data_IF_041794684398
#
_entry.id   IF_041794684398
#
_cell.length_a   1.000
_cell.length_b   1.000
_cell.length_c   1.000
_cell.angle_alpha   90.00
_cell.angle_beta   90.00
_cell.angle_gamma   90.00
#
_symmetry.space_group_name_H-M   'P 1'
#
loop_
_entity.id
_entity.type
_entity.pdbx_description
1 polymer ?
#
# COMPACT_ATOMS: atom_id res chain seq x y z
N UNK A 1 10.93 6.00 1.56
CA UNK A 1 10.42 4.55 1.42
C UNK A 1 10.08 4.42 0.43
N UNK A 2 10.54 3.29 -0.56
CA UNK A 2 9.83 3.04 -1.51
C UNK A 2 8.77 1.82 -1.83
N UNK A 3 7.96 2.96 -2.72
CA UNK A 3 6.54 2.26 -3.56
C UNK A 3 7.62 2.39 -4.87
N UNK A 4 8.06 1.00 -4.94
CA UNK A 4 8.16 1.03 -6.94
C UNK A 4 7.43 0.55 -7.72
N UNK A 5 6.23 1.11 -8.67
CA UNK A 5 5.78 0.60 -9.40
C UNK A 5 6.69 1.44 -10.78
N UNK A 6 7.25 0.49 -11.50
CA UNK A 6 8.25 0.88 -12.44
C UNK A 6 7.98 0.17 -13.71
N UNK A 7 7.58 0.94 -14.83
CA UNK A 7 7.52 0.16 -16.32
C UNK A 7 8.86 0.58 -16.90
N UNK A 8 8.88 -0.77 -17.72
CA UNK A 8 10.03 -0.43 -18.16
C UNK A 8 10.11 0.19 -19.98
N UNK A 9 10.10 1.80 -19.45
CA UNK A 9 10.23 2.20 -21.24
C UNK A 9 11.72 2.19 -21.26
N UNK A 10 11.29 1.39 -23.05
CA UNK A 10 12.67 1.66 -23.93
C UNK A 10 12.52 2.98 -24.99
N UNK A 11 13.29 3.92 -24.72
CA UNK A 11 13.49 4.43 -25.65
C UNK A 11 14.10 4.56 -26.57
N UNK A 12 14.28 4.65 -28.21
CA UNK A 12 14.66 4.14 -28.97
C UNK A 12 15.30 5.72 -29.09
N UNK A 13 16.83 5.65 -29.31
CA UNK A 13 17.81 6.68 -29.68
C UNK A 13 17.87 6.10 -31.44
N UNK A 14 18.11 7.89 -31.76
CA UNK A 14 18.30 7.80 -33.18
C UNK A 14 19.73 7.81 -33.43
N UNK A 15 20.46 6.73 -34.78
CA UNK A 15 21.92 6.79 -34.80
C UNK A 15 21.71 7.65 -35.92
N UNK A 16 22.04 8.48 -36.33
CA UNK A 16 22.51 8.79 -37.55
C UNK A 16 23.59 9.06 -38.37
N UNK A 17 24.16 8.54 -39.67
CA UNK A 17 25.19 8.95 -39.86
C UNK A 17 26.88 7.78 -39.56
N UNK A 18 26.79 6.67 -40.06
CA UNK A 18 28.21 6.20 -40.59
C UNK A 18 28.10 5.13 -42.02
N UNK A 19 28.83 5.48 -42.94
CA UNK A 19 28.94 5.09 -44.46
C UNK A 19 29.07 4.12 -45.07
N UNK A 20 28.65 3.61 -46.27
CA UNK A 20 28.96 2.89 -47.11
C UNK A 20 29.04 0.81 -47.13
N UNK A 21 28.69 0.60 -47.92
CA UNK A 21 29.44 -0.58 -48.50
C UNK A 21 27.90 -1.99 -48.86
N UNK A 22 27.97 -2.16 -50.32
CA UNK A 22 27.58 -3.00 -51.51
C UNK A 22 26.31 -3.41 -50.48
N UNK A 23 25.08 -4.02 -51.45
CA UNK A 23 25.33 -4.30 -52.75
C UNK A 23 25.11 -6.34 -52.88
N UNK A 24 24.39 -7.04 -52.97
CA UNK A 24 22.81 -7.02 -53.64
C UNK A 24 22.27 -8.66 -53.79
N UNK A 25 21.71 -8.86 -53.98
CA UNK A 25 20.15 -9.19 -55.02
C UNK A 25 18.76 -9.75 -54.97
N UNK A 26 17.46 -9.66 -55.60
CA UNK A 26 16.51 -10.72 -55.68
C UNK A 26 15.77 -10.22 -55.24
N UNK A 27 14.34 -10.25 -56.17
CA UNK A 27 13.07 -10.30 -56.42
C UNK A 27 11.60 -10.40 -55.26
N UNK A 28 11.18 -9.88 -54.93
CA UNK A 28 9.97 -10.63 -54.53
C UNK A 28 8.81 -11.58 -54.04
N UNK A 29 8.17 -11.49 -52.89
CA UNK A 29 6.92 -11.91 -52.68
C UNK A 29 6.81 -13.08 -51.84
N UNK A 30 6.44 -13.76 -50.88
CA UNK A 30 5.87 -14.47 -50.02
C UNK A 30 5.52 -13.90 -48.88
N UNK A 31 3.86 -13.89 -48.26
CA UNK A 31 3.30 -13.57 -47.07
C UNK A 31 3.72 -14.70 -46.21
N UNK A 32 5.12 -14.32 -45.29
CA UNK A 32 5.41 -15.30 -44.36
C UNK A 32 4.66 -14.40 -42.36
N UNK A 33 3.69 -15.73 -41.93
CA UNK A 33 3.62 -14.81 -40.73
C UNK A 33 4.92 -15.24 -40.17
N UNK A 34 5.40 -13.98 -38.96
CA UNK A 34 6.69 -14.28 -38.42
C UNK A 34 6.39 -15.14 -36.97
N UNK A 35 6.95 -16.43 -37.27
CA UNK A 35 7.02 -16.93 -35.93
C UNK A 35 7.95 -16.50 -35.08
N UNK A 36 7.92 -15.93 -34.10
CA UNK A 36 8.97 -15.60 -33.72
C UNK A 36 9.96 -17.01 -32.68
N UNK A 37 10.94 -16.74 -33.45
CA UNK A 37 12.59 -18.02 -33.09
C UNK A 37 12.42 -17.55 -31.66
N UNK A 38 13.35 -19.07 -31.27
CA UNK A 38 13.38 -19.36 -29.95
C UNK A 38 14.98 -18.37 -29.99
N UNK A 39 15.47 -17.09 -29.34
CA UNK A 39 16.52 -16.22 -28.92
C UNK A 39 17.31 -17.33 -27.95
N UNK A 40 18.46 -17.20 -28.25
CA UNK A 40 19.13 -18.30 -27.59
C UNK A 40 19.81 -17.72 -26.31
N UNK A 41 20.29 -18.03 -25.26
CA UNK A 41 20.89 -17.00 -24.10
C UNK A 41 22.22 -17.02 -24.97
N UNK A 42 22.14 -15.57 -24.76
CA UNK A 42 23.57 -14.71 -25.19
C UNK A 42 23.60 -13.61 -24.63
N UNK A 43 23.76 -13.28 -23.45
CA UNK A 43 24.77 -11.66 -22.51
C UNK A 43 23.83 -11.00 -22.35
N UNK A 44 23.95 -9.79 -21.64
CA UNK A 44 23.08 -8.41 -21.54
C UNK A 44 21.96 -8.30 -20.96
N UNK A 45 22.20 -8.24 -19.79
CA UNK A 45 21.13 -7.53 -19.07
C UNK A 45 21.26 -7.14 -17.59
N UNK A 46 22.39 -6.99 -17.26
CA UNK A 46 22.61 -6.41 -16.05
C UNK A 46 22.00 -5.28 -15.07
N UNK A 47 21.40 -4.28 -15.71
CA UNK A 47 20.71 -3.16 -15.22
C UNK A 47 19.52 -4.22 -14.47
N UNK A 48 18.69 -4.84 -15.12
CA UNK A 48 17.42 -5.52 -14.08
C UNK A 48 17.87 -6.19 -12.91
N UNK A 49 18.82 -7.27 -13.52
CA UNK A 49 19.77 -7.98 -12.49
C UNK A 49 20.30 -7.92 -11.00
N UNK A 50 20.70 -6.30 -11.57
CA UNK A 50 21.63 -5.45 -10.15
C UNK A 50 19.66 -4.89 -9.75
N UNK A 51 19.23 -4.47 -10.39
CA UNK A 51 17.68 -4.30 -9.48
C UNK A 51 16.93 -5.32 -8.96
N UNK A 52 16.82 -6.52 -9.71
CA UNK A 52 16.24 -7.55 -8.65
C UNK A 52 17.45 -7.78 -7.26
N UNK A 53 18.55 -8.15 -7.59
CA UNK A 53 19.59 -8.52 -6.59
C UNK A 53 19.25 -7.39 -5.27
N UNK A 54 19.32 -5.84 -6.15
CA UNK A 54 19.01 -5.19 -4.71
C UNK A 54 17.56 -4.83 -3.99
N UNK A 55 16.44 -5.32 -5.00
CA UNK A 55 15.24 -6.03 -4.95
C UNK A 55 14.85 -6.58 -3.32
N UNK A 56 15.46 -7.99 -3.53
CA UNK A 56 15.72 -9.40 -2.93
C UNK A 56 16.64 -9.10 -1.65
N UNK A 57 17.84 -8.22 -1.77
CA UNK A 57 18.60 -8.04 -0.57
C UNK A 57 17.84 -6.82 0.28
N UNK A 58 17.03 -5.98 -0.23
CA UNK A 58 15.93 -4.93 0.14
C UNK A 58 14.52 -5.65 0.72
N UNK A 59 14.55 -6.84 0.70
CA UNK A 59 13.58 -7.73 1.40
C UNK A 59 14.65 -8.72 2.36
N UNK A 60 15.56 -9.54 2.50
CA UNK A 60 16.12 -9.97 2.98
C UNK A 60 17.48 -9.44 3.96
N UNK A 61 17.90 -8.56 3.08
CA UNK A 61 19.00 -7.95 3.95
C UNK A 61 18.88 -6.61 3.86
N UNK A 62 17.26 -5.74 4.36
CA UNK A 62 17.13 -4.35 4.70
C UNK A 62 18.59 -3.83 5.59
N UNK A 63 19.72 -3.14 5.69
CA UNK A 63 20.61 -3.28 6.72
C UNK A 63 20.05 -2.39 7.20
N UNK A 64 19.88 -1.76 8.90
CA UNK A 64 19.44 -1.32 10.02
C UNK A 64 18.07 -1.25 10.38
N UNK A 65 17.11 -2.14 9.36
CA UNK A 65 15.66 -2.01 9.95
C UNK A 65 15.81 -2.63 11.15
N UNK A 66 16.95 -3.92 11.48
CA UNK A 66 16.46 -4.71 12.77
C UNK A 66 17.00 -3.66 14.08
N UNK A 67 18.05 -2.39 13.83
CA UNK A 67 18.78 -1.12 14.47
C UNK A 67 17.52 -0.37 15.15
N UNK A 68 16.87 0.05 14.21
CA UNK A 68 15.82 1.15 14.45
C UNK A 68 14.87 0.63 15.01
N UNK A 69 14.25 -0.77 14.55
CA UNK A 69 13.06 -1.13 15.54
C UNK A 69 12.99 -1.73 16.69
N UNK A 70 14.73 -2.13 16.95
CA UNK A 70 15.26 -3.03 18.37
C UNK A 70 15.23 -1.57 19.13
N UNK A 71 15.68 -0.51 18.40
CA UNK A 71 15.91 0.90 19.51
C UNK A 71 14.80 1.28 19.61
N UNK A 72 13.76 1.74 19.13
CA UNK A 72 12.23 2.23 19.09
C UNK A 72 11.48 1.10 20.12
N UNK A 73 11.94 -0.28 19.85
CA UNK A 73 11.12 -1.18 20.27
C UNK A 73 11.75 -0.87 22.24
N UNK A 74 13.04 -1.03 22.15
CA UNK A 74 13.76 -0.93 24.08
C UNK A 74 13.12 0.19 24.59
N UNK A 75 13.29 1.54 23.90
CA UNK A 75 12.54 2.76 24.40
C UNK A 75 11.27 3.01 25.23
N UNK A 76 10.12 2.03 24.19
CA UNK A 76 9.24 1.78 24.68
C UNK A 76 9.35 0.59 25.85
N UNK A 77 9.45 -0.10 25.93
CA UNK A 77 9.83 -0.42 27.13
C UNK A 77 10.46 -0.02 28.16
N UNK A 78 11.16 0.63 28.33
CA UNK A 78 12.17 1.37 29.07
C UNK A 78 10.92 2.14 29.72
N UNK A 79 10.74 3.17 29.07
CA UNK A 79 9.44 4.44 29.07
C UNK A 79 8.32 3.81 29.86
N UNK A 80 7.72 2.35 29.64
CA UNK A 80 6.73 1.47 30.40
C UNK A 80 7.08 0.84 31.91
N UNK A 81 8.15 0.44 32.13
CA UNK A 81 8.50 0.05 33.12
C UNK A 81 9.09 0.88 34.18
N UNK A 82 9.80 1.83 33.47
CA UNK A 82 9.94 2.89 34.04
C UNK A 82 8.68 3.86 34.96
N UNK A 83 7.76 4.21 34.35
CA UNK A 83 6.43 4.19 34.83
C UNK A 83 5.25 3.40 35.31
N UNK A 84 5.87 2.37 36.02
CA UNK A 84 5.67 1.07 36.38
C UNK A 84 6.88 0.82 37.78
N UNK A 85 7.36 1.92 37.72
CA UNK A 85 8.40 1.83 38.77
C UNK A 85 9.46 0.74 39.12
N UNK A 86 9.39 0.03 37.70
CA UNK A 86 10.74 -1.09 37.37
C UNK A 86 12.03 -1.02 37.35
N UNK A 87 13.06 -1.89 37.06
CA UNK A 87 14.37 -1.87 37.17
C UNK A 87 14.26 -1.68 35.98
N UNK A 88 15.01 -0.70 35.21
CA UNK A 88 15.12 -0.12 33.28
C UNK A 88 16.66 -0.40 33.07
N UNK A 89 17.66 -0.61 34.32
CA UNK A 89 19.17 -0.57 34.01
C UNK A 89 19.59 -1.67 32.79
N UNK A 90 19.38 -2.89 32.94
CA UNK A 90 19.24 -4.28 31.69
C UNK A 90 18.74 -3.54 30.05
N UNK A 91 18.00 -2.45 29.76
CA UNK A 91 16.88 -2.01 28.82
C UNK A 91 18.23 -1.22 28.48
N UNK A 92 17.99 -0.04 29.54
CA UNK A 92 19.10 1.19 29.44
C UNK A 92 20.36 0.91 28.93
N UNK A 93 21.21 -0.19 29.48
CA UNK A 93 22.54 -0.68 28.93
C UNK A 93 21.98 -1.16 27.37
N UNK A 94 21.10 -2.24 27.14
CA UNK A 94 20.70 -2.74 26.29
C UNK A 94 20.65 -1.47 24.68
N UNK A 95 19.98 -0.16 24.87
CA UNK A 95 19.88 0.67 24.10
C UNK A 95 21.49 1.53 23.93
N UNK A 96 22.34 1.38 25.00
CA UNK A 96 23.25 1.94 24.69
C UNK A 96 24.01 1.24 23.86
N UNK A 97 24.27 -0.32 23.87
CA UNK A 97 24.47 -1.32 23.06
C UNK A 97 24.26 -0.71 21.52
N UNK A 98 22.54 -0.64 21.63
CA UNK A 98 22.13 -0.76 20.43
C UNK A 98 23.04 0.49 19.65
N UNK A 99 22.73 1.93 20.38
CA UNK A 99 23.46 2.83 19.64
C UNK A 99 24.77 2.73 19.30
N UNK A 100 25.40 1.82 19.85
CA UNK A 100 27.02 1.68 19.34
C UNK A 100 27.11 0.88 17.86
N UNK A 101 26.09 0.00 17.58
CA UNK A 101 25.90 -0.64 16.41
C UNK A 101 25.36 -0.10 15.12
N UNK A 102 26.21 -0.56 13.43
CA UNK A 102 26.17 0.22 12.63
C UNK A 102 24.77 -0.34 12.45
N UNK A 103 24.58 0.39 10.66
CA UNK A 103 23.17 -0.22 10.10
C UNK A 103 22.93 -1.60 9.38
N UNK A 104 22.97 -2.34 10.20
CA UNK A 104 23.12 -4.10 9.89
C UNK A 104 23.65 -4.83 10.58
N UNK A 105 24.23 -4.18 11.61
CA UNK A 105 25.23 -5.38 12.49
C UNK A 105 24.22 -5.64 13.48
N UNK A 106 22.85 -5.13 14.07
CA UNK A 106 21.62 -5.81 14.66
C UNK A 106 21.35 -6.83 14.08
N UNK A 107 21.42 -8.24 14.55
CA UNK A 107 21.15 -9.46 14.29
C UNK A 107 19.63 -9.96 15.40
N UNK A 108 19.39 -11.06 14.60
CA UNK A 108 18.39 -12.29 15.47
C UNK A 108 18.57 -12.31 16.77
N UNK A 109 19.99 -12.81 17.17
CA UNK A 109 20.09 -12.90 18.28
C UNK A 109 20.22 -11.58 19.62
N UNK A 110 20.53 -10.57 19.18
CA UNK A 110 19.93 -9.00 19.94
C UNK A 110 18.81 -8.88 19.88
N UNK A 111 18.00 -9.16 18.60
CA UNK A 111 16.88 -9.08 19.27
C UNK A 111 16.12 -9.89 20.34
N UNK A 112 16.63 -11.23 20.03
CA UNK A 112 15.81 -12.40 21.09
C UNK A 112 16.16 -11.68 22.02
N UNK A 113 17.21 -11.65 22.73
CA UNK A 113 17.62 -10.91 24.02
C UNK A 113 16.72 -9.86 24.70
N UNK A 114 17.12 -8.88 23.44
CA UNK A 114 15.90 -7.45 23.88
C UNK A 114 14.52 -8.21 24.25
N UNK A 115 13.81 -9.11 23.49
CA UNK A 115 12.53 -9.60 24.03
C UNK A 115 12.67 -10.88 25.33
N UNK A 116 13.77 -10.99 25.41
CA UNK A 116 14.02 -11.75 26.79
C UNK A 116 14.23 -11.13 27.60
N UNK A 117 14.95 -10.50 28.18
CA UNK A 117 14.66 -9.17 28.88
C UNK A 117 13.58 -8.21 29.38
N UNK A 118 12.80 -7.56 28.24
CA UNK A 118 11.42 -7.25 28.54
C UNK A 118 10.60 -8.25 29.23
N UNK A 119 10.28 -9.69 28.62
CA UNK A 119 10.16 -10.85 28.94
C UNK A 119 10.08 -11.06 30.54
N UNK A 120 10.94 -10.74 30.92
CA UNK A 120 11.70 -11.05 32.25
C UNK A 120 11.18 -10.10 33.25
N UNK A 121 11.27 -8.78 32.40
CA UNK A 121 11.29 -7.06 33.37
C UNK A 121 9.39 -6.97 33.40
N UNK A 122 8.57 -7.64 32.56
CA UNK A 122 7.03 -6.95 32.56
C UNK A 122 6.70 -8.29 33.50
N UNK A 123 7.74 -9.49 33.28
CA UNK A 123 6.95 -10.33 34.36
C UNK A 123 6.95 -10.55 35.27
N UNK A 124 8.30 -9.79 35.88
CA UNK A 124 8.82 -9.08 37.10
C UNK A 124 8.04 -8.43 38.08
N UNK A 125 7.30 -7.61 37.15
CA UNK A 125 6.39 -5.90 37.57
C UNK A 125 4.79 -6.36 37.45
N UNK A 126 4.57 -7.17 36.83
CA UNK A 126 3.32 -7.81 36.49
C UNK A 126 2.70 -8.88 37.33
N UNK A 127 3.74 -10.14 37.60
CA UNK A 127 3.64 -11.04 38.12
C UNK A 127 2.84 -12.22 37.61
N UNK A 128 3.21 -12.06 36.15
CA UNK A 128 2.48 -12.70 35.07
C UNK A 128 3.19 -14.49 34.70
N UNK A 129 2.65 -15.14 35.51
CA UNK A 129 3.57 -16.41 35.05
C UNK A 129 2.94 -17.00 33.59
N UNK A 130 1.98 -16.92 33.21
CA UNK A 130 1.27 -17.57 31.65
C UNK A 130 2.22 -16.93 30.62
N UNK A 131 2.67 -17.43 29.66
CA UNK A 131 4.12 -17.55 28.72
C UNK A 131 2.45 -16.33 27.82
N UNK A 132 1.23 -17.11 27.46
CA UNK A 132 0.33 -16.44 26.16
C UNK A 132 -0.20 -14.78 26.86
N UNK A 133 -0.51 -15.02 28.27
CA UNK A 133 -1.12 -13.34 29.17
C UNK A 133 0.45 -12.33 28.58
N UNK A 134 1.62 -12.54 29.01
CA UNK A 134 3.11 -12.09 28.71
C UNK A 134 2.97 -11.25 27.18
N UNK A 135 2.82 -12.16 26.56
CA UNK A 135 3.12 -12.15 24.94
C UNK A 135 1.71 -11.17 24.62
N UNK A 136 0.85 -11.23 25.64
CA UNK A 136 -0.42 -10.36 25.13
C UNK A 136 -0.42 -9.32 25.37
N UNK A 137 0.43 -8.89 26.85
CA UNK A 137 0.38 -8.02 27.46
C UNK A 137 1.97 -6.87 26.78
N UNK A 138 2.72 -7.72 26.30
CA UNK A 138 3.75 -7.12 25.49
C UNK A 138 3.46 -6.66 24.47
N UNK A 139 2.57 -7.14 23.33
CA UNK A 139 1.78 -6.73 22.66
C UNK A 139 0.73 -5.50 22.86
N UNK A 140 0.25 -5.63 23.76
CA UNK A 140 -0.45 -4.62 24.64
C UNK A 140 0.17 -2.85 24.73
N UNK A 141 1.22 -3.11 25.33
CA UNK A 141 1.64 -2.19 25.66
C UNK A 141 2.38 -1.99 24.52
N UNK A 142 2.80 -2.05 23.29
CA UNK A 142 3.55 -1.53 22.21
C UNK A 142 2.49 -1.39 21.27
N UNK A 143 1.36 -1.47 21.51
CA UNK A 143 0.46 -1.32 20.21
C UNK A 143 -0.38 -0.02 21.11
N UNK A 144 0.04 -0.33 22.53
CA UNK A 144 -0.96 1.23 23.23
C UNK A 144 0.02 2.51 22.50
N UNK A 145 1.62 2.16 22.89
CA UNK A 145 2.58 3.23 22.44
C UNK A 145 2.12 3.33 21.03
N UNK A 146 2.49 2.65 20.17
CA UNK A 146 2.10 3.07 18.62
C UNK A 146 0.52 3.69 18.73
N UNK A 147 -0.30 3.62 19.10
CA UNK A 147 -1.45 4.43 18.74
C UNK A 147 -1.56 5.41 19.55
N UNK A 148 -0.27 5.80 20.42
CA UNK A 148 -0.59 7.27 20.90
C UNK A 148 0.66 7.77 20.91
N UNK A 149 1.84 7.45 20.00
CA UNK A 149 2.51 8.66 19.48
C UNK A 149 1.99 9.32 18.28
N UNK A 150 2.72 10.28 18.10
CA UNK A 150 2.52 11.38 17.20
C UNK A 150 3.18 10.76 16.20
N UNK A 151 2.31 11.16 14.97
CA UNK A 151 2.61 10.88 13.76
C UNK A 151 2.99 11.86 12.52
N UNK A 152 4.13 12.83 12.54
CA UNK A 152 4.20 13.84 11.78
C UNK A 152 4.40 13.32 9.88
N UNK A 153 3.79 14.25 9.29
CA UNK A 153 4.12 14.46 8.09
C UNK A 153 6.00 14.48 7.75
N UNK A 154 5.69 13.32 6.55
CA UNK A 154 7.23 12.77 5.98
C UNK A 154 7.76 13.46 5.06
N UNK A 155 8.45 14.64 4.66
CA UNK A 155 9.06 14.54 3.27
C UNK A 155 10.37 14.47 3.16
N UNK A 156 10.79 14.06 2.40
CA UNK A 156 12.15 13.73 1.75
C UNK A 156 12.42 14.14 0.00
N UNK A 157 13.42 14.46 -0.18
CA UNK A 157 13.69 14.78 -1.42
C UNK A 157 14.81 13.45 -2.18
N UNK A 158 14.56 13.18 -3.67
CA UNK A 158 15.71 12.08 -3.78
C UNK A 158 16.08 12.60 -5.12
N UNK A 159 17.53 12.81 -5.83
CA UNK A 159 17.81 12.86 -6.73
C UNK A 159 17.58 11.96 -7.54
N UNK A 160 17.41 11.50 -9.01
CA UNK A 160 17.55 10.30 -9.97
C UNK A 160 17.70 10.82 -11.30
N UNK A 161 19.10 10.42 -11.79
CA UNK A 161 19.27 10.38 -12.92
C UNK A 161 19.34 11.91 -13.59
N UNK A 162 19.23 12.73 -12.35
CA UNK A 162 19.62 14.15 -12.28
C UNK A 162 18.25 14.84 -12.02
N UNK A 163 17.42 14.60 -12.16
CA UNK A 163 15.80 14.80 -11.86
C UNK A 163 16.07 15.06 -10.24
N UNK A 164 15.15 15.41 -9.55
CA UNK A 164 14.62 15.38 -8.27
C UNK A 164 13.07 15.33 -8.25
N UNK A 165 12.83 14.29 -6.91
CA UNK A 165 11.40 14.05 -6.56
C UNK A 165 11.77 14.62 -5.34
N UNK A 166 10.59 14.71 -5.03
CA UNK A 166 9.61 15.30 -3.39
C UNK A 166 8.87 14.53 -3.06
N UNK A 167 9.00 13.67 -2.47
CA UNK A 167 8.15 13.03 -1.29
C UNK A 167 7.60 13.28 -0.36
N UNK A 168 6.53 13.69 -0.25
CA UNK A 168 5.54 13.63 1.11
C UNK A 168 5.06 12.51 1.23
N UNK A 169 4.68 12.20 2.52
CA UNK A 169 3.53 10.79 3.34
C UNK A 169 2.96 11.98 4.44
N UNK A 170 1.50 11.61 4.19
CA UNK A 170 0.63 12.69 5.43
C UNK A 170 0.10 11.49 5.83
N UNK A 171 0.02 10.92 7.29
CA UNK A 171 -0.58 10.68 8.22
C UNK A 171 -2.02 10.86 8.38
N UNK A 172 -3.19 10.20 8.61
CA UNK A 172 -4.26 10.47 8.67
C UNK A 172 -4.63 11.75 9.59
N UNK A 173 -3.76 11.89 10.65
CA UNK A 173 -3.91 13.27 11.74
C UNK A 173 -3.63 14.38 11.06
N UNK A 174 -2.68 14.48 10.30
CA UNK A 174 -2.64 15.59 9.29
C UNK A 174 -3.16 15.90 7.75
N UNK A 175 -4.70 14.69 7.82
CA UNK A 175 -5.38 15.04 6.41
C UNK A 175 -6.18 16.01 6.85
N UNK A 176 -5.59 17.13 7.09
CA UNK A 176 -7.07 18.70 7.48
C UNK A 176 -7.21 19.61 6.92
N UNK A 177 -7.90 20.31 7.74
CA UNK A 177 -8.57 21.34 6.98
C UNK A 177 -9.00 22.51 7.77
N UNK A 178 -8.18 23.45 7.61
CA UNK A 178 -8.16 24.63 8.54
C UNK A 178 -6.89 23.47 9.94
N UNK A 179 -7.21 23.52 11.25
CA UNK A 179 -6.97 22.71 12.03
C UNK A 179 -7.10 21.77 12.27
N UNK A 180 -8.26 21.10 11.82
CA UNK A 180 -8.93 20.10 12.39
C UNK A 180 -8.75 19.02 11.40
N UNK A 181 -8.72 17.88 11.50
CA UNK A 181 -8.82 16.49 10.29
C UNK A 181 -10.02 15.70 9.99
N UNK A 182 -10.38 15.65 8.94
CA UNK A 182 -11.72 15.24 7.40
C UNK A 182 -12.59 14.33 8.27
N UNK A 183 -12.12 13.82 9.32
CA UNK A 183 -12.61 11.93 9.74
C UNK A 183 -13.91 12.79 10.52
N UNK A 184 -15.32 11.94 10.68
CA UNK A 184 -16.37 12.01 11.78
C UNK A 184 -15.43 11.49 13.08
N UNK A 185 -14.81 10.93 13.30
CA UNK A 185 -13.98 10.86 14.52
C UNK A 185 -12.48 11.31 14.24
N UNK A 186 -12.12 12.30 15.21
CA UNK A 186 -10.91 12.58 15.35
C UNK A 186 -9.61 11.68 15.67
N UNK A 187 -8.41 11.41 14.45
CA UNK A 187 -7.53 10.87 15.47
C UNK A 187 -6.42 11.28 16.60
N UNK A 188 -6.66 12.82 16.75
CA UNK A 188 -6.25 13.55 17.65
C UNK A 188 -4.89 13.77 18.07
N UNK A 189 -4.02 13.99 16.54
CA UNK A 189 -2.95 13.93 16.35
C UNK A 189 -1.88 12.63 15.90
N UNK A 190 -3.13 11.89 16.69
CA UNK A 190 -2.13 9.95 16.74
C UNK A 190 -2.37 9.54 15.49
N UNK A 191 -1.68 7.95 15.21
CA UNK A 191 -2.18 7.25 14.40
C UNK A 191 -2.65 5.87 14.95
N UNK A 192 -3.26 4.83 14.20
CA UNK A 192 -3.44 3.72 14.50
C UNK A 192 -2.43 2.31 14.14
N UNK A 193 -1.79 1.96 14.53
CA UNK A 193 -0.80 0.78 14.20
C UNK A 193 -1.55 -0.74 13.42
N UNK A 194 -1.10 -1.19 13.04
CA UNK A 194 -1.37 -2.81 12.50
C UNK A 194 -1.73 -3.58 13.56
N UNK A 195 -1.31 -3.71 14.41
CA UNK A 195 -1.43 -4.20 15.66
C UNK A 195 -3.06 -4.15 16.62
N UNK A 196 -3.42 -3.16 16.25
CA UNK A 196 -4.60 -2.73 16.67
C UNK A 196 -6.48 -3.59 15.97
N UNK A 197 -6.28 -4.80 15.93
CA UNK A 197 -6.75 -5.59 15.04
C UNK A 197 -8.40 -5.92 15.30
N UNK A 198 -8.76 -5.15 16.63
CA UNK A 198 -10.11 -4.51 17.29
C UNK A 198 -10.58 -3.40 16.82
N UNK A 199 -9.79 -2.42 16.24
CA UNK A 199 -10.02 -0.77 16.26
C UNK A 199 -11.79 -0.97 15.12
N UNK A 200 -12.35 -0.08 15.63
CA UNK A 200 -13.98 0.01 14.77
C UNK A 200 -14.51 1.26 13.97
N UNK A 201 -13.14 2.12 14.54
CA UNK A 201 -13.53 3.93 14.21
C UNK A 201 -12.35 3.78 12.41
N UNK A 202 -11.28 3.56 13.28
CA UNK A 202 -10.60 4.05 12.35
C UNK A 202 -9.39 2.92 11.58
N UNK A 203 -8.67 3.29 10.61
CA UNK A 203 -8.24 2.37 9.70
C UNK A 203 -6.66 2.46 10.05
N UNK A 204 -6.24 1.16 10.38
CA UNK A 204 -4.63 1.35 10.70
C UNK A 204 -4.09 1.72 9.73
N UNK A 205 -2.46 2.72 10.00
CA UNK A 205 -1.49 2.21 9.28
C UNK A 205 -2.24 3.24 8.06
N UNK A 206 -2.64 4.22 7.81
CA UNK A 206 -3.69 5.08 6.92
C UNK A 206 -2.67 6.74 6.44
N UNK A 207 -1.72 6.30 5.50
CA UNK A 207 -0.70 7.67 4.77
C UNK A 207 -1.24 7.81 3.24
N UNK A 208 -1.40 9.26 3.18
CA UNK A 208 -1.54 9.57 1.23
C UNK A 208 -0.51 9.83 1.82
N UNK A 209 0.17 9.23 0.38
CA UNK A 209 2.08 9.29 -0.40
C UNK A 209 1.87 10.15 -1.50
N UNK A 210 2.47 11.36 -1.61
CA UNK A 210 2.38 12.17 -2.83
C UNK A 210 3.64 12.31 -2.94
N UNK A 211 4.33 12.00 -5.01
CA UNK A 211 5.19 12.23 -5.21
C UNK A 211 5.09 13.59 -6.12
N UNK A 212 6.29 14.37 -6.13
CA UNK A 212 5.77 15.31 -6.94
C UNK A 212 7.40 15.80 -7.98
N UNK A 213 7.91 15.86 -9.44
CA UNK A 213 8.61 15.85 -9.93
C UNK A 213 9.39 17.36 -9.27
N UNK A 214 10.52 17.77 -10.38
CA UNK A 214 11.36 19.01 -10.66
C UNK A 214 10.39 20.15 -10.85
N UNK A 215 9.46 20.56 -10.82
CA UNK A 215 8.67 21.10 -11.60
C UNK A 215 7.96 21.59 -10.57
N UNK A 216 7.43 20.68 -9.02
CA UNK A 216 6.89 21.11 -7.96
C UNK A 216 5.13 20.08 -8.99
N UNK A 217 5.37 19.75 -10.13
CA UNK A 217 3.50 19.02 -10.61
C UNK A 217 3.62 17.46 -10.27
N UNK A 218 2.55 17.30 -9.43
CA UNK A 218 2.05 15.74 -9.01
C UNK A 218 2.29 14.84 -10.19
N UNK A 219 3.06 14.00 -9.85
CA UNK A 219 3.24 12.54 -10.70
C UNK A 219 2.73 11.57 -10.05
N UNK A 220 2.51 11.37 -8.50
CA UNK A 220 1.82 10.09 -8.35
C UNK A 220 1.17 10.94 -6.83
N UNK A 221 -0.32 9.93 -6.20
CA UNK A 221 -0.39 10.02 -5.45
C UNK A 221 -1.85 8.88 -5.28
N UNK A 222 -1.65 8.32 -3.96
CA UNK A 222 -1.95 7.35 -3.64
C UNK A 222 -1.54 7.07 -1.88
N UNK A 223 -2.86 6.05 -1.48
CA UNK A 223 -3.43 5.76 -0.24
C UNK A 223 -3.08 4.93 0.17
N UNK A 224 -1.72 4.47 0.85
CA UNK A 224 -1.49 3.00 1.72
C UNK A 224 -2.30 3.37 2.82
N UNK A 225 -3.13 1.97 3.43
CA UNK A 225 -4.07 1.45 4.33
C UNK A 225 -3.52 -0.14 4.76
N UNK A 226 -4.15 -0.68 6.16
CA UNK A 226 -3.86 -1.54 6.73
C UNK A 226 -5.37 -2.28 6.44
N UNK A 227 -5.68 -3.26 6.99
CA UNK A 227 -6.60 -3.55 6.23
C UNK A 227 -8.15 -3.50 6.88
N UNK A 228 -9.66 -3.15 6.23
CA UNK A 228 -10.65 -2.84 6.61
C UNK A 228 -11.20 -3.41 7.57
N UNK A 229 -10.94 -4.78 7.31
CA UNK A 229 -11.72 -5.60 8.53
C UNK A 229 -11.23 -5.30 9.69
N UNK A 230 -12.16 -5.63 10.96
CA UNK A 230 -11.77 -5.26 12.00
C UNK A 230 -11.68 -6.99 12.98
N UNK A 231 -10.72 -7.34 12.02
CA UNK A 231 -10.44 -9.12 12.12
C UNK A 231 -9.91 -9.36 13.59
N UNK A 232 -9.64 -8.57 14.94
CA UNK A 232 -10.22 -9.00 15.95
C UNK A 232 -11.16 -9.29 16.61
N UNK A 233 -12.05 -8.52 15.89
CA UNK A 233 -13.69 -8.68 16.20
C UNK A 233 -14.23 -10.44 15.96
N UNK A 234 -15.45 -10.54 16.71
CA UNK A 234 -16.02 -12.26 16.07
C UNK A 234 -16.65 -12.17 14.81
N UNK A 235 -16.22 -13.04 13.56
CA UNK A 235 -16.15 -13.17 12.56
C UNK A 235 -17.66 -13.37 12.17
N UNK A 236 -17.85 -12.47 11.03
CA UNK A 236 -19.67 -12.41 10.94
C UNK A 236 -20.66 -11.24 11.82
N UNK A 237 -19.69 -10.89 12.90
CA UNK A 237 -20.65 -10.08 13.71
C UNK A 237 -20.81 -8.75 13.02
N UNK A 238 -21.74 -7.89 13.38
CA UNK A 238 -22.11 -7.01 13.12
C UNK A 238 -21.50 -5.84 13.15
N UNK A 239 -21.04 -5.79 14.91
CA UNK A 239 -19.69 -4.46 15.45
C UNK A 239 -18.91 -4.94 14.54
N UNK A 240 -18.45 -6.11 13.56
CA UNK A 240 -17.29 -6.23 12.80
C UNK A 240 -17.50 -5.73 11.22
N UNK A 241 -18.78 -6.21 10.63
CA UNK A 241 -18.85 -5.40 9.50
C UNK A 241 -19.34 -3.90 9.51
N UNK A 242 -19.95 -3.40 10.61
CA UNK A 242 -19.89 -1.63 11.22
C UNK A 242 -18.36 -1.32 11.13
N UNK A 243 -17.79 -1.83 11.67
CA UNK A 243 -16.44 -1.43 11.86
C UNK A 243 -15.73 -1.36 10.36
N UNK A 244 -15.85 -2.47 9.34
CA UNK A 244 -15.07 -2.47 8.34
C UNK A 244 -16.10 -1.51 7.25
N UNK A 245 -17.38 -1.01 7.24
CA UNK A 245 -17.86 0.56 6.69
C UNK A 245 -17.12 1.52 7.36
N UNK A 246 -17.08 1.90 8.31
CA UNK A 246 -16.82 3.11 9.05
C UNK A 246 -15.31 3.44 8.32
N UNK A 247 -14.40 2.60 8.29
CA UNK A 247 -13.43 2.42 7.75
C UNK A 247 -13.35 2.82 6.24
N UNK A 248 -14.16 2.00 5.42
CA UNK A 248 -14.67 2.02 4.30
C UNK A 248 -14.80 3.74 3.82
N UNK A 249 -15.78 4.65 4.68
CA UNK A 249 -16.04 5.60 4.32
C UNK A 249 -15.07 6.42 4.60
N UNK A 250 -13.92 5.88 5.69
CA UNK A 250 -13.11 6.86 6.05
C UNK A 250 -11.70 7.08 5.15
N UNK A 251 -11.58 5.62 4.12
CA UNK A 251 -10.79 5.54 3.17
C UNK A 251 -11.51 6.44 1.84
N UNK A 252 -12.91 6.76 1.73
CA UNK A 252 -13.44 7.14 0.60
C UNK A 252 -13.02 8.45 1.13
N UNK A 253 -13.30 9.06 2.02
CA UNK A 253 -12.96 10.66 2.58
C UNK A 253 -11.69 11.02 2.57
N UNK A 254 -10.95 10.30 2.66
CA UNK A 254 -9.03 10.16 2.64
C UNK A 254 -8.99 10.28 0.75
N UNK A 255 -9.65 9.70 0.44
CA UNK A 255 -9.54 9.65 -1.23
C UNK A 255 -10.06 11.05 -1.63
N UNK A 256 -11.36 11.70 -1.25
CA UNK A 256 -11.54 12.82 -1.55
C UNK A 256 -10.52 13.99 -1.30
N UNK A 257 -10.07 13.93 -0.43
CA UNK A 257 -8.97 15.24 0.19
C UNK A 257 -8.04 14.82 -0.52
N UNK A 258 -7.23 13.53 -1.01
CA UNK A 258 -6.05 13.57 -2.10
C UNK A 258 -6.83 14.10 -3.17
N UNK A 259 -7.93 14.85 -3.80
CA UNK A 259 -8.13 15.46 -5.28
C UNK A 259 -8.56 16.93 -4.19
N UNK A 260 -8.11 17.78 -4.27
CA UNK A 260 -8.17 19.43 -3.77
C UNK A 260 -9.59 19.66 -4.16
N UNK A 261 -9.47 19.88 -5.50
CA UNK A 261 -10.24 20.41 -6.39
C UNK A 261 -11.86 19.68 -6.49
N UNK A 262 -12.11 18.44 -6.32
CA UNK A 262 -13.27 17.18 -5.61
C UNK A 262 -13.72 17.84 -4.28
N UNK A 263 -12.81 18.20 -3.44
CA UNK A 263 -13.11 18.20 -2.28
C UNK A 263 -13.71 19.44 -1.92
N UNK A 264 -13.27 20.48 -2.50
CA UNK A 264 -13.78 22.03 -2.76
C UNK A 264 -15.26 22.38 -3.06
N UNK A 265 -14.81 21.60 -4.64
CA UNK A 265 -16.72 21.39 -5.14
C UNK A 265 -17.42 20.56 -4.29
N UNK A 266 -17.50 19.27 -3.55
CA UNK A 266 -18.02 18.21 -3.24
C UNK A 266 -18.57 19.34 -1.73
N UNK A 267 -17.81 20.72 -0.87
CA UNK A 267 -18.05 21.26 0.36
C UNK A 267 -19.10 22.18 -0.60
N UNK A 268 -18.92 22.98 -1.56
CA UNK A 268 -19.85 23.67 -2.39
C UNK A 268 -21.15 23.30 -2.58
N UNK A 269 -21.30 22.03 -2.24
CA UNK A 269 -22.65 21.04 -2.49
C UNK A 269 -23.11 20.65 -3.87
N UNK A 270 -21.76 20.47 -4.58
CA UNK A 270 -21.85 20.15 -5.75
C UNK A 270 -21.59 18.62 -5.80
N UNK A 271 -22.62 17.66 -6.48
CA UNK A 271 -22.37 15.86 -6.28
C UNK A 271 -20.55 15.70 -7.45
N UNK A 272 -19.83 15.34 -6.92
CA UNK A 272 -18.39 14.74 -7.66
C UNK A 272 -18.21 13.32 -7.60
N UNK A 273 -17.75 13.16 -8.98
CA UNK A 273 -17.35 11.77 -9.50
C UNK A 273 -16.19 11.17 -8.73
N UNK A 274 -16.20 10.60 -7.98
CA UNK A 274 -14.85 10.09 -7.49
C UNK A 274 -14.86 8.21 -7.92
N UNK A 275 -13.69 7.90 -8.78
CA UNK A 275 -12.77 6.73 -8.96
C UNK A 275 -11.86 6.21 -7.97
N UNK A 276 -12.16 4.93 -7.22
CA UNK A 276 -11.13 4.28 -6.31
C UNK A 276 -10.66 2.77 -6.91
N UNK A 277 -9.37 2.70 -6.92
CA UNK A 277 -8.60 1.27 -7.08
C UNK A 277 -7.96 0.92 -5.84
N UNK A 278 -9.05 0.28 -4.95
CA UNK A 278 -8.08 -0.41 -3.55
C UNK A 278 -7.78 -1.97 -3.96
N UNK A 279 -6.20 -1.44 -3.61
CA UNK A 279 -5.56 -2.83 -3.75
C UNK A 279 -4.79 -3.86 -2.71
N UNK A 280 -5.50 -5.09 -2.30
CA UNK A 280 -5.07 -5.19 -1.13
C UNK A 280 -3.87 -6.73 -1.67
N UNK A 281 -3.67 -6.69 -0.34
CA UNK A 281 -2.42 -7.74 -0.31
C UNK A 281 -2.46 -8.97 0.61
N UNK A 282 -3.87 -9.42 0.76
CA UNK A 282 -3.88 -10.83 1.36
C UNK A 282 -3.73 -11.78 0.67
N UNK A 283 -3.67 -13.07 1.47
CA UNK A 283 -3.57 -14.08 1.15
C UNK A 283 -4.95 -15.58 1.53
N UNK A 284 -6.13 -15.38 0.60
CA UNK A 284 -6.99 -15.69 1.10
C UNK A 284 -7.02 -17.34 0.88
N UNK A 285 -6.28 -17.83 2.05
CA UNK A 285 -6.00 -19.39 2.13
C UNK A 285 -7.39 -20.01 2.71
N UNK A 286 -8.16 -21.33 2.63
CA UNK A 286 -8.92 -22.18 3.69
C UNK A 286 -8.00 -22.65 4.54
N UNK A 287 -6.86 -23.02 4.55
CA UNK A 287 -5.84 -23.49 5.43
C UNK A 287 -5.08 -22.92 6.65
N UNK A 288 -5.00 -21.88 6.68
CA UNK A 288 -4.49 -20.60 8.34
C UNK A 288 -4.79 -19.59 7.36
N UNK A 289 -5.04 -18.35 8.93
CA UNK A 289 -5.03 -16.91 9.52
C UNK A 289 -6.79 -16.67 8.63
N UNK A 290 -7.73 -17.06 8.13
CA UNK A 290 -8.39 -16.39 8.02
C UNK A 290 -8.85 -15.46 6.79
N UNK A 291 -7.97 -14.55 6.50
CA UNK A 291 -7.66 -13.65 5.86
C UNK A 291 -8.69 -13.31 4.25
N UNK A 292 -9.20 -14.87 4.00
CA UNK A 292 -10.03 -14.79 3.21
C UNK A 292 -11.63 -14.48 3.61
N UNK A 293 -11.43 -14.04 5.02
CA UNK A 293 -12.87 -13.50 6.02
C UNK A 293 -12.81 -12.06 5.63
N UNK A 294 -11.34 -11.74 5.77
CA UNK A 294 -10.79 -10.35 5.83
C UNK A 294 -11.06 -9.16 4.63
N UNK A 295 -10.74 -10.19 3.61
CA UNK A 295 -11.13 -9.94 2.44
C UNK A 295 -12.49 -9.77 1.76
N UNK A 296 -13.62 -10.52 3.06
CA UNK A 296 -14.63 -10.72 2.20
C UNK A 296 -15.38 -9.64 2.79
N UNK A 297 -14.98 -9.58 3.88
CA UNK A 297 -15.31 -7.56 4.55
C UNK A 297 -15.01 -6.66 3.89
N UNK A 298 -13.60 -6.41 3.49
CA UNK A 298 -13.16 -5.56 2.82
C UNK A 298 -14.18 -5.27 1.58
N UNK A 299 -13.81 -6.04 0.75
CA UNK A 299 -14.70 -6.26 -0.22
C UNK A 299 -16.01 -5.81 -0.70
N UNK A 300 -17.03 -6.50 0.75
CA UNK A 300 -17.95 -6.15 0.80
C UNK A 300 -18.62 -4.36 1.51
N UNK A 301 -17.40 -4.08 2.35
CA UNK A 301 -17.72 -2.45 2.94
C UNK A 301 -17.20 -1.85 1.74
N UNK A 302 -16.16 -1.74 1.06
CA UNK A 302 -15.80 -1.18 -0.17
C UNK A 302 -16.91 -0.95 -1.84
N UNK A 303 -17.63 -2.16 -1.68
CA UNK A 303 -18.10 -2.21 -3.27
C UNK A 303 -19.64 -1.63 -2.53
N UNK A 304 -20.21 -1.80 -1.07
CA UNK A 304 -21.41 -1.14 -0.41
C UNK A 304 -21.25 0.15 -0.39
N UNK A 305 -20.02 0.82 -0.46
CA UNK A 305 -20.29 2.08 -1.12
C UNK A 305 -20.23 2.93 -2.27
N UNK A 306 -20.37 2.10 -3.07
CA UNK A 306 -21.06 2.55 -4.68
C UNK A 306 -21.70 3.30 -4.85
N UNK A 307 -21.96 4.43 -5.13
CA UNK A 307 -23.57 4.82 -5.68
C UNK A 307 -24.09 4.05 -6.58
N UNK A 308 -25.52 4.10 -6.09
CA UNK A 308 -26.55 3.70 -6.94
C UNK A 308 -27.08 4.78 -8.56
N UNK A 309 -28.06 4.04 -9.48
CA UNK A 309 -28.26 4.85 -10.54
C UNK A 309 -28.94 5.94 -10.17
N UNK A 310 -28.60 7.27 -10.11
CA UNK A 310 -29.69 8.40 -9.26
C UNK A 310 -29.11 8.44 -7.75
N UNK A 311 -28.75 7.80 -6.90
CA UNK A 311 -28.23 7.80 -5.67
C UNK A 311 -26.85 8.05 -5.55
N UNK A 312 -26.39 9.39 -5.16
CA UNK A 312 -24.87 9.53 -4.73
C UNK A 312 -24.58 9.25 -3.26
N UNK A 313 -23.50 8.78 -3.26
CA UNK A 313 -22.82 8.47 -1.55
C UNK A 313 -22.43 9.28 -1.09
N UNK A 314 -23.26 9.46 0.11
CA UNK A 314 -23.02 11.02 1.37
C UNK A 314 -21.87 10.44 1.60
N UNK A 315 -20.85 11.19 1.99
CA UNK A 315 -19.56 11.27 3.08
C UNK A 315 -19.87 12.37 4.15
N UNK A 316 -19.51 11.83 5.32
CA UNK A 316 -19.03 13.04 6.19
C UNK A 316 -17.93 13.46 6.58
N UNK A 317 -17.88 14.47 5.90
CA UNK A 317 -16.25 15.39 5.55
C UNK A 317 -16.64 16.79 7.10
N UNK A 318 -14.95 16.64 7.86
CA UNK A 318 -15.08 18.19 8.63
C UNK A 318 -14.54 19.25 7.97
N UNK A 319 -15.10 19.91 7.93
CA UNK A 319 -15.00 21.69 7.06
C UNK A 319 -13.72 22.16 7.75
N UNK A 320 -13.26 23.52 7.42
CA UNK A 320 -12.64 23.86 8.22
C UNK A 320 -12.91 24.92 9.54
N UNK A 321 -14.28 25.00 10.15
CA UNK A 321 -14.54 25.41 10.83
C UNK A 321 -14.42 24.26 12.06
N UNK A 322 -14.33 22.69 11.78
CA UNK A 322 -14.34 21.70 12.82
C UNK A 322 -15.84 20.90 12.86
N UNK A 323 -17.11 21.57 11.96
CA UNK A 323 -18.41 21.23 11.56
C UNK A 323 -17.91 20.08 10.90
N UNK A 324 -18.81 18.65 11.01
CA UNK A 324 -19.21 17.74 10.13
C UNK A 324 -20.64 18.68 9.21
N UNK A 325 -19.92 18.25 7.30
CA UNK A 325 -20.54 18.64 6.53
C UNK A 325 -21.03 17.32 5.57
N UNK A 326 -22.31 16.74 5.51
CA UNK A 326 -22.75 16.12 4.22
C UNK A 326 -22.28 16.03 3.02
N UNK A 327 -21.65 15.67 1.97
CA UNK A 327 -21.41 15.88 0.81
C UNK A 327 -21.74 14.82 -0.28
N UNK A 328 -21.79 14.74 -1.47
CA UNK A 328 -22.73 14.00 -2.00
C UNK A 328 -21.65 13.63 -3.27
N UNK A 329 -21.16 12.00 -3.51
CA UNK A 329 -20.09 11.77 -4.26
C UNK A 329 -20.62 10.68 -5.01
N UNK A 330 -20.71 10.99 -6.73
CA UNK A 330 -20.82 10.09 -7.45
C UNK A 330 -19.46 8.25 -7.14
N UNK A 331 -19.53 7.89 -6.16
CA UNK A 331 -18.45 6.88 -5.57
C UNK A 331 -18.52 5.75 -6.47
N UNK A 332 -16.96 5.49 -7.42
CA UNK A 332 -17.22 4.17 -7.66
C UNK A 332 -15.40 3.37 -7.54
N UNK A 333 -15.52 2.46 -6.79
CA UNK A 333 -14.54 1.68 -6.07
C UNK A 333 -14.61 0.22 -6.65
N UNK A 334 -13.60 -0.34 -7.53
CA UNK A 334 -12.97 -1.46 -7.79
C UNK A 334 -12.01 -1.79 -7.01
N UNK A 335 -12.18 -2.98 -6.61
CA UNK A 335 -11.03 -3.90 -5.75
C UNK A 335 -10.46 -5.02 -5.78
N UNK A 336 -8.34 -4.99 -5.97
CA UNK A 336 -8.16 -5.97 -6.66
C UNK A 336 -7.37 -6.60 -5.07
N UNK A 337 -7.26 -8.02 -5.64
CA UNK A 337 -6.16 -8.64 -4.34
C UNK A 337 -4.94 -9.44 -5.28
N UNK A 338 -3.85 -9.56 -4.40
CA UNK A 338 -2.56 -10.08 -4.56
C UNK A 338 -1.75 -10.53 -3.49
N UNK A 339 -2.08 -12.07 -3.50
CA UNK A 339 -1.07 -12.46 -2.39
C UNK A 339 -0.13 -12.45 -2.45
N UNK A 340 0.77 -12.23 -1.48
CA UNK A 340 2.41 -11.66 -1.22
C UNK A 340 2.71 -12.83 -0.36
N UNK A 341 2.27 -14.01 0.28
CA UNK A 341 3.01 -14.92 1.04
C UNK A 341 3.49 -15.67 0.60
N UNK A 342 4.51 -16.61 0.45
CA UNK A 342 5.53 -17.39 -0.17
C UNK A 342 4.81 -18.72 -0.68
N UNK A 343 3.24 -18.91 0.37
CA UNK A 343 2.62 -20.00 -0.06
C UNK A 343 1.23 -19.73 -0.74
N UNK A 344 1.41 -18.75 -0.91
CA UNK A 344 0.42 -17.69 -2.10
C UNK A 344 0.85 -18.07 -3.51
N UNK A 345 2.47 -17.50 -3.54
CA UNK A 345 3.54 -17.66 -5.08
C UNK A 345 3.98 -19.39 -5.07
N UNK A 346 3.84 -20.09 -4.31
CA UNK A 346 4.30 -21.18 -4.78
C UNK A 346 3.52 -22.19 -4.96
N UNK A 347 2.23 -22.58 -3.76
CA UNK A 347 1.10 -23.95 -4.17
C UNK A 347 -0.08 -23.09 -4.61
N UNK A 348 -0.48 -21.91 -4.88
CA UNK A 348 -1.61 -21.46 -5.71
C UNK A 348 -2.49 -21.43 -4.99
N UNK A 349 -2.92 -22.02 -4.22
CA UNK A 349 -3.92 -21.75 -3.09
C UNK A 349 -4.88 -20.04 -2.74
N UNK A 350 -5.93 -20.02 -2.43
CA UNK A 350 -7.11 -19.24 -2.25
C UNK A 350 -7.05 -18.52 -3.59
N UNK A 351 -6.75 -18.33 -5.03
CA UNK A 351 -6.15 -17.66 -5.65
C UNK A 351 -7.52 -17.88 -6.67
N UNK A 352 -8.24 -18.78 -6.95
CA UNK A 352 -9.68 -19.01 -7.64
C UNK A 352 -11.08 -17.48 -7.41
N UNK A 353 -11.02 -17.24 -5.87
CA UNK A 353 -11.44 -15.79 -5.47
C UNK A 353 -11.38 -14.71 -6.08
N UNK A 354 -9.75 -14.81 -5.98
CA UNK A 354 -8.89 -13.09 -6.47
C UNK A 354 -9.03 -12.75 -7.63
N UNK A 355 -9.09 -14.68 -8.43
CA UNK A 355 -9.02 -14.04 -10.00
C UNK A 355 -10.33 -13.77 -10.41
N UNK A 356 -11.59 -14.12 -9.68
CA UNK A 356 -12.93 -13.53 -10.32
C UNK A 356 -12.74 -12.25 -9.69
N UNK A 357 -12.31 -11.97 -8.64
CA UNK A 357 -12.31 -10.55 -8.20
C UNK A 357 -11.76 -9.30 -8.36
N UNK A 358 -10.32 -9.81 -9.33
CA UNK A 358 -10.04 -9.38 -10.28
C UNK A 358 -10.35 -9.08 -11.77
N UNK A 359 -11.14 -9.57 -11.76
CA UNK A 359 -11.37 -9.89 -13.35
C UNK A 359 -12.71 -8.99 -13.57
N UNK A 360 -13.70 -9.11 -12.78
CA UNK A 360 -14.97 -8.32 -12.23
C UNK A 360 -13.82 -6.32 -12.05
N UNK A 361 -13.27 -6.19 -11.75
CA UNK A 361 -12.25 -5.07 -11.11
C UNK A 361 -11.60 -4.71 -12.52
N UNK A 362 -10.93 -5.95 -13.38
CA UNK A 362 -10.28 -5.55 -14.77
C UNK A 362 -11.10 -4.89 -16.05
N UNK A 363 -12.75 -5.47 -16.16
CA UNK A 363 -13.96 -5.08 -16.87
C UNK A 363 -14.52 -4.07 -16.65
N UNK A 364 -14.54 -3.36 -15.17
CA UNK A 364 -14.26 -2.15 -14.61
C UNK A 364 -13.21 -1.26 -15.48
N UNK A 365 -12.10 -1.32 -14.73
CA UNK A 365 -10.76 -0.27 -15.38
C UNK A 365 -10.70 -0.41 -16.60
N UNK A 366 -10.37 -1.54 -17.12
CA UNK A 366 -10.29 -1.66 -18.85
C UNK A 366 -11.03 -2.03 -19.57
N UNK A 367 -12.40 -2.58 -19.49
CA UNK A 367 -13.10 -2.51 -20.43
C UNK A 367 -13.62 -4.22 -20.38
N UNK A 368 -14.54 -4.96 -20.78
CA UNK A 368 -14.35 -6.48 -20.63
C UNK A 368 -14.01 -7.14 -21.76
N UNK A 369 -13.92 -6.50 -23.35
CA UNK A 369 -13.17 -7.34 -24.04
C UNK A 369 -11.45 -7.04 -23.96
N UNK A 370 -11.24 -6.41 -22.92
CA UNK A 370 -9.25 -6.20 -22.93
C UNK A 370 -8.41 -7.47 -23.03
N UNK A 371 -8.93 -8.20 -21.77
CA UNK A 371 -8.33 -9.71 -21.68
C UNK A 371 -8.00 -10.50 -23.30
N UNK A 372 -9.36 -10.27 -23.92
CA UNK A 372 -10.03 -11.07 -25.13
C UNK A 372 -8.91 -10.84 -26.15
N UNK A 373 -9.03 -9.48 -26.34
CA UNK A 373 -8.66 -8.84 -27.72
C UNK A 373 -7.93 -7.56 -27.73
N UNK A 374 -7.69 -6.83 -26.65
CA UNK A 374 -6.70 -6.35 -25.90
C UNK A 374 -7.59 -4.82 -25.96
N UNK A 375 -8.48 -4.81 -26.69
CA UNK A 375 -9.21 -3.27 -26.82
C UNK A 375 -10.05 -2.33 -25.48
N UNK A 376 -9.06 -1.81 -25.00
CA UNK A 376 -9.42 -0.49 -23.82
C UNK A 376 -10.89 0.03 -24.03
N UNK A 377 -11.56 -0.51 -23.04
CA UNK A 377 -12.81 0.31 -22.70
C UNK A 377 -12.75 0.98 -20.98
N UNK A 378 -14.04 0.90 -20.05
CA UNK A 378 -14.22 1.42 -18.95
C UNK A 378 -13.10 2.42 -18.89
N UNK A 379 -12.83 2.47 -17.32
CA UNK A 379 -12.34 4.12 -16.66
C UNK A 379 -10.69 4.53 -17.46
N UNK A 380 -10.11 3.70 -18.33
CA UNK A 380 -9.11 3.87 -18.87
C UNK A 380 -9.47 4.24 -20.11
N UNK A 381 -10.33 4.01 -21.16
CA UNK A 381 -10.89 4.83 -22.28
C UNK A 381 -11.58 5.77 -21.94
N UNK A 382 -12.30 5.77 -20.37
CA UNK A 382 -12.79 7.51 -20.21
C UNK A 382 -11.43 8.27 -19.70
N UNK A 383 -10.57 8.19 -19.54
CA UNK A 383 -9.45 8.27 -19.24
C UNK A 383 -8.71 9.12 -20.37
N UNK A 384 -8.67 8.71 -21.23
CA UNK A 384 -7.89 8.83 -23.14
C UNK A 384 -8.72 9.81 -23.81
N UNK A 385 -10.05 9.97 -23.47
CA UNK A 385 -11.00 10.27 -24.22
C UNK A 385 -11.03 12.44 -23.35
N UNK A 386 -10.77 12.01 -21.05
CA UNK A 386 -10.68 12.78 -21.30
C UNK A 386 -9.26 14.13 -21.18
N UNK A 387 -7.98 13.00 -21.44
CA UNK A 387 -7.18 13.72 -21.95
C UNK A 387 -6.26 12.44 -23.03
N UNK A 388 -6.34 13.47 -24.22
CA UNK A 388 -5.77 12.28 -25.40
C UNK A 388 -4.03 12.05 -25.21
N UNK A 389 -3.28 12.88 -24.36
CA UNK A 389 -1.90 12.94 -24.32
C UNK A 389 -1.45 11.94 -23.61
N UNK A 390 -2.38 11.21 -22.11
CA UNK A 390 -2.43 10.15 -21.55
C UNK A 390 -2.27 8.70 -22.57
N UNK A 391 -2.97 8.37 -23.60
CA UNK A 391 -3.15 7.57 -24.77
C UNK A 391 -1.92 6.75 -24.52
N UNK A 392 -0.65 6.95 -24.71
CA UNK A 392 0.39 5.85 -24.72
C UNK A 392 0.46 4.89 -23.79
N UNK A 393 0.42 6.21 -22.36
CA UNK A 393 1.51 5.97 -20.94
C UNK A 393 -0.43 4.62 -20.07
N UNK A 394 -1.66 4.99 -20.71
CA UNK A 394 -2.29 3.97 -20.32
C UNK A 394 -2.31 2.43 -21.24
N UNK A 395 -2.15 2.85 -22.43
CA UNK A 395 -1.87 2.14 -23.48
C UNK A 395 -0.71 0.81 -22.78
N UNK A 396 0.61 1.30 -22.66
CA UNK A 396 1.30 0.83 -21.62
C UNK A 396 1.23 0.11 -20.33
N UNK A 397 1.19 0.84 -19.53
CA UNK A 397 0.17 0.53 -18.18
C UNK A 397 -1.19 -1.09 -18.25
N UNK A 398 -1.80 -0.36 -19.32
CA UNK A 398 -2.95 -1.68 -19.37
C UNK A 398 -1.95 -2.87 -19.87
N UNK A 399 -1.02 -2.81 -20.58
CA UNK A 399 -0.48 -4.18 -21.66
C UNK A 399 0.31 -4.65 -20.13
N UNK A 400 0.93 -4.10 -19.55
CA UNK A 400 1.83 -4.30 -18.35
C UNK A 400 0.98 -5.06 -17.11
N UNK A 401 -0.09 -5.06 -17.00
CA UNK A 401 -1.56 -5.49 -16.32
C UNK A 401 -1.90 -6.78 -17.02
N UNK A 402 -2.01 -6.62 -18.68
CA UNK A 402 -2.16 -7.82 -19.20
C UNK A 402 -1.22 -9.33 -19.27
N UNK A 403 0.30 -8.82 -19.53
CA UNK A 403 1.64 -9.50 -19.31
C UNK A 403 1.09 -10.12 -17.70
N UNK A 404 0.97 -9.46 -16.82
CA UNK A 404 1.33 -10.08 -15.59
C UNK A 404 0.08 -11.20 -15.39
N UNK A 405 -1.37 -10.62 -15.63
CA UNK A 405 -2.30 -11.77 -15.24
C UNK A 405 -1.83 -13.09 -16.46
N UNK A 406 -1.56 -12.83 -18.21
CA UNK A 406 -1.40 -14.32 -18.79
C UNK A 406 -0.47 -14.77 -18.22
N UNK A 407 0.74 -14.60 -17.98
CA UNK A 407 1.84 -15.45 -18.13
C UNK A 407 1.81 -15.92 -16.62
N UNK A 408 1.12 -15.30 -15.77
CA UNK A 408 0.67 -15.51 -14.39
C UNK A 408 1.76 -15.04 -13.42
N UNK A 409 2.69 -13.62 -13.54
CA UNK A 409 3.65 -13.14 -12.73
C UNK A 409 3.31 -12.97 -10.85
N UNK A 410 1.91 -12.72 -10.91
CA UNK A 410 1.58 -12.29 -10.03
C UNK A 410 1.45 -14.02 -9.08
N UNK A 411 2.05 -14.83 -9.59
CA UNK A 411 1.72 -16.06 -8.55
C UNK A 411 3.11 -17.27 -9.22
N UNK A 412 4.15 -16.33 -8.76
CA UNK A 412 5.69 -16.50 -9.39
C UNK A 412 6.95 -15.74 -8.36
#
# INVERSE_FOLDING_TARGET
MHITNLGLHQVSFQSGDSYKGAEETGNQKSVSVISYQRVKNGERNKGVEALNRLYLQNQTSLTGKGLLFARDRAAVFYEAIKLAGGDTSKIKAMMEQLDTYKLGEVDKRNINELNKVISEEIRAQLGIKNKKELQSEIKQIFTNHLNNKNWEPINKNINYHGKNYGFQLTPASHMKIGNKNIFVKEYNGKGICCASTRESQHIANMWLSKVVDDEGKEIFSGIRHGVISAYGLKKNSSERAVAARNKAEELASAALYSRRELLSQALSGKTVDLKIVSTSLLTPTSLTGGEESMLKDQVKALKGLNSKRGEPTKLLIRNSDGLLQEVNVNLKVVTFNFGVNELALKMGLGWRNVDKLNGESICSLLGDNFLKNGVIGGWAAEAIEKNPSCKNDVIYLANQIKEILNKKLQKK
#
